data_IF_722798869787
#
_entry.id   IF_722798869787
#
_cell.length_a   1.000
_cell.length_b   1.000
_cell.length_c   1.000
_cell.angle_alpha   90.00
_cell.angle_beta   90.00
_cell.angle_gamma   90.00
#
_symmetry.space_group_name_H-M   'P 1'
#
loop_
_entity.id
_entity.type
_entity.pdbx_description
1 polymer ?
#
# COMPACT_ATOMS: atom_id res chain seq x y z
N UNK A 1 -12.78 46.66 33.73
CA UNK A 1 -13.85 45.64 32.82
C UNK A 1 -13.15 44.03 32.40
N UNK A 2 -11.59 44.58 33.00
CA UNK A 2 -10.46 43.41 32.72
C UNK A 2 -10.27 42.55 33.78
N UNK A 3 -10.38 42.51 34.65
CA UNK A 3 -10.32 41.81 36.00
C UNK A 3 -11.27 40.20 36.02
N UNK A 4 -12.38 40.38 35.16
CA UNK A 4 -13.65 39.20 35.74
C UNK A 4 -13.32 37.79 34.34
N UNK A 5 -11.94 38.58 32.87
CA UNK A 5 -12.34 37.69 32.46
C UNK A 5 -10.98 36.87 32.83
N UNK A 6 -10.09 36.82 33.64
CA UNK A 6 -8.84 36.47 34.15
C UNK A 6 -9.99 34.81 34.98
N UNK A 7 -10.05 35.38 35.92
CA UNK A 7 -11.20 34.54 37.08
C UNK A 7 -11.82 33.13 36.11
N UNK A 8 -12.71 33.28 35.13
CA UNK A 8 -13.32 32.82 34.20
C UNK A 8 -12.37 31.55 33.64
N UNK A 9 -11.17 31.94 32.97
CA UNK A 9 -10.46 31.28 32.41
C UNK A 9 -9.57 30.18 33.16
N UNK A 10 -9.02 30.34 34.43
CA UNK A 10 -8.62 30.04 35.51
C UNK A 10 -9.25 28.84 35.85
N UNK A 11 -10.59 29.21 36.31
CA UNK A 11 -11.64 27.71 36.33
C UNK A 11 -11.66 27.07 35.19
N UNK A 12 -12.07 27.58 33.91
CA UNK A 12 -12.16 26.91 32.78
C UNK A 12 -10.90 25.49 32.98
N UNK A 13 -9.66 26.07 32.63
CA UNK A 13 -8.32 25.35 32.53
C UNK A 13 -8.12 24.60 33.71
N UNK A 14 -8.83 24.72 35.11
CA UNK A 14 -8.82 24.08 36.00
C UNK A 14 -9.75 22.55 36.17
N UNK A 15 -11.04 23.31 35.56
CA UNK A 15 -11.87 22.18 35.55
C UNK A 15 -11.67 21.45 33.97
N UNK A 16 -10.61 21.29 33.00
CA UNK A 16 -10.25 20.54 32.19
C UNK A 16 -9.00 19.70 32.66
N UNK A 17 -8.17 20.67 33.33
CA UNK A 17 -7.38 19.70 34.14
C UNK A 17 -7.90 18.38 34.63
N UNK A 18 -8.69 18.65 35.74
CA UNK A 18 -9.60 17.79 36.81
C UNK A 18 -10.20 16.58 35.87
N UNK A 19 -10.77 17.17 34.49
CA UNK A 19 -11.53 15.92 33.84
C UNK A 19 -10.48 15.10 32.86
N UNK A 20 -9.11 15.51 32.68
CA UNK A 20 -8.03 14.75 32.00
C UNK A 20 -7.93 13.95 33.08
N UNK A 21 -7.55 14.14 34.30
CA UNK A 21 -7.43 13.15 35.53
C UNK A 21 -8.21 12.32 35.63
N UNK A 22 -9.32 12.91 35.90
CA UNK A 22 -10.36 11.47 35.79
C UNK A 22 -10.43 10.58 34.63
N UNK A 23 -10.40 10.85 33.57
CA UNK A 23 -9.71 9.65 32.27
C UNK A 23 -8.97 9.20 32.33
N UNK A 24 -7.89 8.97 33.31
CA UNK A 24 -6.59 8.32 33.73
C UNK A 24 -7.13 7.35 34.63
N UNK A 25 -7.50 7.39 35.57
CA UNK A 25 -7.98 6.36 36.40
C UNK A 25 -9.24 5.54 36.07
N UNK A 26 -9.57 5.45 34.69
CA UNK A 26 -11.06 4.57 34.43
C UNK A 26 -9.73 3.40 33.69
N UNK A 27 -8.44 3.10 33.38
CA UNK A 27 -7.88 2.08 32.39
C UNK A 27 -7.07 1.05 33.74
N UNK A 28 -7.67 1.44 34.83
CA UNK A 28 -6.46 0.75 35.89
C UNK A 28 -7.67 -0.96 36.40
N UNK A 29 -8.59 -1.50 35.92
CA UNK A 29 -9.58 -2.41 36.57
C UNK A 29 -9.88 -3.31 35.19
N UNK A 30 -8.63 -3.42 34.54
CA UNK A 30 -9.03 -5.22 33.87
C UNK A 30 -7.78 -5.47 33.91
N UNK A 31 -7.98 -6.47 35.61
CA UNK A 31 -7.29 -7.54 35.56
C UNK A 31 -8.35 -8.95 34.62
N UNK A 32 -7.53 -9.08 33.62
CA UNK A 32 -7.91 -10.11 33.19
C UNK A 32 -7.47 -11.15 34.10
N UNK A 33 -8.94 -12.17 34.23
CA UNK A 33 -8.87 -13.70 34.70
C UNK A 33 -8.26 -14.25 33.62
N UNK A 34 -7.16 -14.74 33.69
CA UNK A 34 -6.24 -15.28 32.97
C UNK A 34 -6.81 -16.62 33.36
N UNK A 35 -7.37 -17.28 33.33
CA UNK A 35 -7.51 -18.60 33.49
C UNK A 35 -7.01 -19.19 33.04
N UNK A 36 -6.03 -19.43 33.63
CA UNK A 36 -4.47 -20.82 33.30
C UNK A 36 -5.05 -21.70 32.14
N UNK A 37 -5.56 -21.76 31.46
CA UNK A 37 -5.79 -22.68 30.25
C UNK A 37 -4.43 -23.72 29.69
N UNK A 38 -4.17 -24.84 30.28
CA UNK A 38 -2.66 -24.98 30.37
C UNK A 38 -2.47 -25.72 28.92
N UNK A 39 -3.55 -25.18 27.93
CA UNK A 39 -3.55 -25.40 26.82
C UNK A 39 -2.58 -24.61 25.65
N UNK A 40 -2.64 -23.19 26.25
CA UNK A 40 -2.35 -22.26 25.46
C UNK A 40 -0.76 -22.26 25.31
N UNK A 41 -0.29 -23.48 25.22
CA UNK A 41 1.24 -23.68 25.04
C UNK A 41 2.04 -23.43 23.26
N UNK A 42 1.18 -23.46 22.65
CA UNK A 42 1.57 -22.76 21.60
C UNK A 42 2.50 -21.85 21.16
N UNK A 43 2.86 -21.70 21.77
CA UNK A 43 4.04 -20.65 22.06
C UNK A 43 4.63 -20.97 20.48
N UNK A 44 4.61 -19.98 19.12
CA UNK A 44 4.91 -20.79 18.00
C UNK A 44 6.65 -20.64 18.31
N UNK A 45 7.17 -21.37 17.71
CA UNK A 45 8.76 -21.28 18.25
C UNK A 45 9.09 -20.83 17.06
N UNK A 46 8.36 -20.58 15.92
CA UNK A 46 8.46 -19.86 14.84
C UNK A 46 8.66 -18.39 15.20
N UNK A 47 10.15 -17.63 15.27
CA UNK A 47 10.28 -16.45 14.81
C UNK A 47 9.37 -15.45 14.57
N UNK A 48 8.88 -14.56 14.91
CA UNK A 48 7.51 -13.66 14.46
C UNK A 48 8.37 -13.20 12.99
N UNK A 49 7.94 -13.02 11.82
CA UNK A 49 8.13 -12.44 10.66
C UNK A 49 8.66 -11.06 10.78
N UNK A 50 9.90 -10.42 10.19
CA UNK A 50 10.35 -9.27 10.70
C UNK A 50 9.49 -8.75 9.27
N UNK A 51 9.12 -7.04 10.01
CA UNK A 51 8.37 -6.15 8.88
C UNK A 51 9.23 -6.72 7.52
N UNK A 52 10.75 -6.66 7.15
CA UNK A 52 10.71 -7.16 5.55
C UNK A 52 10.17 -8.08 5.20
N UNK A 53 10.21 -9.80 5.79
CA UNK A 53 9.75 -10.79 5.41
C UNK A 53 8.19 -10.36 5.01
N UNK A 54 7.60 -9.74 5.95
CA UNK A 54 6.24 -9.47 5.84
C UNK A 54 5.84 -8.49 4.61
N UNK A 55 6.31 -7.12 4.23
CA UNK A 55 6.70 -6.52 3.33
C UNK A 55 7.07 -7.27 1.67
N UNK A 56 8.28 -8.40 1.68
CA UNK A 56 8.62 -9.58 0.86
C UNK A 56 7.20 -10.45 0.85
N UNK A 57 7.23 -11.17 1.38
CA UNK A 57 5.98 -11.92 1.44
C UNK A 57 3.86 -11.50 0.58
N UNK A 58 4.21 -9.92 0.52
CA UNK A 58 2.84 -9.31 -0.12
C UNK A 58 3.07 -9.52 -1.66
N UNK A 59 4.37 -9.27 -2.28
CA UNK A 59 4.59 -8.69 -3.91
C UNK A 59 4.63 -10.93 -4.05
N UNK A 60 3.91 -10.81 -5.20
CA UNK A 60 3.97 -11.95 -6.32
C UNK A 60 4.24 -11.89 -7.42
N UNK A 61 4.95 -12.39 -7.87
CA UNK A 61 5.96 -12.38 -9.21
C UNK A 61 5.31 -12.80 -9.79
N UNK A 62 4.84 -12.43 -11.10
CA UNK A 62 4.11 -12.37 -12.30
C UNK A 62 5.05 -12.57 -13.73
N UNK A 63 5.96 -11.72 -13.95
CA UNK A 63 6.66 -12.47 -14.99
C UNK A 63 8.33 -11.59 -14.53
N UNK A 64 9.66 -12.60 -15.09
CA UNK A 64 10.67 -12.02 -15.35
C UNK A 64 11.08 -12.37 -16.86
N UNK A 65 11.45 -10.88 -16.91
CA UNK A 65 12.30 -11.09 -18.29
C UNK A 65 13.50 -10.20 -18.54
N UNK A 66 14.06 -9.86 -20.04
CA UNK A 66 15.16 -9.44 -20.08
C UNK A 66 15.34 -7.71 -19.13
N UNK A 67 14.15 -7.60 -19.25
CA UNK A 67 14.21 -5.66 -18.35
C UNK A 67 14.25 -5.68 -16.95
N UNK A 68 13.23 -6.90 -16.31
CA UNK A 68 13.07 -6.97 -14.97
C UNK A 68 12.46 -8.11 -14.39
N UNK A 69 11.94 -7.75 -12.99
CA UNK A 69 11.37 -8.54 -12.26
C UNK A 69 9.59 -7.78 -11.89
N UNK A 70 8.90 -8.54 -12.55
CA UNK A 70 7.38 -7.91 -12.44
C UNK A 70 6.87 -8.56 -11.69
N UNK A 71 6.45 -7.73 -10.46
CA UNK A 71 5.54 -8.19 -9.19
C UNK A 71 4.33 -7.34 -8.61
N UNK A 72 3.18 -8.37 -8.70
CA UNK A 72 2.37 -7.20 -7.89
C UNK A 72 1.80 -7.43 -6.37
N UNK A 73 1.33 -6.41 -5.71
CA UNK A 73 0.80 -6.66 -4.55
C UNK A 73 -0.71 -7.33 -3.99
N UNK A 74 -0.40 -8.30 -3.79
CA UNK A 74 -1.44 -9.41 -3.46
C UNK A 74 -2.62 -8.39 -2.48
N UNK A 75 -2.56 -8.01 -1.24
CA UNK A 75 -3.26 -7.30 -0.95
C UNK A 75 -3.94 -6.00 -1.20
N UNK A 76 -3.42 -5.42 -2.16
CA UNK A 76 -3.94 -3.95 -3.19
C UNK A 76 -4.78 -4.61 -3.84
N UNK A 77 -5.33 -5.76 -4.29
CA UNK A 77 -6.01 -6.18 -5.10
C UNK A 77 -7.77 -6.07 -4.80
N UNK A 78 -8.48 -4.47 -5.50
CA UNK A 78 -9.61 -4.55 -5.47
C UNK A 78 -10.35 -3.79 -6.17
N UNK A 79 -12.02 -3.69 -6.03
CA UNK A 79 -12.79 -3.21 -6.61
C UNK A 79 -12.48 -1.64 -6.59
N UNK A 80 -12.66 -1.06 -8.07
CA UNK A 80 -12.54 0.64 -7.69
C UNK A 80 -13.91 1.12 -7.28
N UNK A 81 -13.58 2.51 -6.24
CA UNK A 81 -14.39 2.99 -5.58
C UNK A 81 -14.07 4.15 -6.01
N UNK A 82 -15.60 4.79 -6.21
CA UNK A 82 -15.15 6.49 -6.58
C UNK A 82 -15.43 7.53 -5.48
N UNK A 83 -14.76 8.81 -5.64
CA UNK A 83 -15.41 9.43 -4.04
C UNK A 83 -16.94 10.00 -3.13
N UNK A 84 -18.10 9.21 -4.22
CA UNK A 84 -18.99 9.33 -3.91
C UNK A 84 -19.53 7.62 -2.93
N UNK A 85 -17.87 6.46 -2.49
CA UNK A 85 -17.97 5.24 -2.43
C UNK A 85 -19.07 4.38 -3.27
N UNK A 86 -19.05 4.54 -4.64
CA UNK A 86 -19.63 4.00 -5.66
C UNK A 86 -18.64 2.46 -5.81
N UNK A 87 -18.73 1.23 -5.65
CA UNK A 87 -18.19 0.46 -5.91
C UNK A 87 -17.94 -0.21 -7.88
N UNK A 88 -17.54 -0.07 -8.70
CA UNK A 88 -17.54 -0.57 -9.80
C UNK A 88 -16.96 -1.49 -9.95
N UNK A 89 -17.59 -2.76 -10.10
CA UNK A 89 -17.18 -4.49 -9.88
C UNK A 89 -16.38 -4.69 -11.46
N UNK A 90 -16.43 -4.02 -12.29
CA UNK A 90 -15.54 -4.04 -13.55
C UNK A 90 -14.30 -3.10 -13.68
N UNK A 91 -13.99 -2.50 -12.84
CA UNK A 91 -12.39 -1.81 -12.55
C UNK A 91 -12.13 -2.56 -11.37
N UNK A 92 -10.98 -3.18 -11.33
CA UNK A 92 -10.04 -3.43 -11.04
C UNK A 92 -9.19 -2.85 -10.15
N UNK A 93 -8.69 -1.90 -8.71
CA UNK A 93 -7.22 -1.32 -8.63
C UNK A 93 -6.42 -2.40 -8.36
N UNK A 94 -4.82 -2.27 -8.43
CA UNK A 94 -4.04 -3.35 -8.64
C UNK A 94 -2.62 -2.52 -8.35
N UNK A 95 -1.80 -2.57 -7.52
CA UNK A 95 -0.41 -2.00 -7.02
C UNK A 95 0.49 -3.38 -7.94
N UNK A 96 1.32 -2.43 -8.35
CA UNK A 96 2.14 -3.25 -8.90
C UNK A 96 4.10 -2.83 -9.29
N UNK A 97 4.81 -3.82 -8.77
CA UNK A 97 6.08 -3.37 -9.19
C UNK A 97 6.95 -3.84 -9.86
N UNK A 98 7.81 -2.91 -10.24
CA UNK A 98 8.89 -3.64 -11.54
C UNK A 98 10.37 -3.32 -10.89
N UNK A 99 11.15 -4.42 -10.66
CA UNK A 99 12.99 -4.08 -10.19
C UNK A 99 13.32 -4.35 -11.57
N UNK A 100 13.69 -3.10 -11.67
CA UNK A 100 14.80 -2.98 -12.62
C UNK A 100 16.61 -4.50 -12.91
N UNK A 101 16.54 -4.77 -14.28
CA UNK A 101 17.90 -5.91 -13.91
C UNK A 101 18.66 -5.84 -14.30
N UNK A 102 17.96 -5.44 -16.32
CA UNK A 102 18.54 -4.66 -17.66
C UNK A 102 19.83 -3.45 -17.06
N UNK A 103 21.01 -3.55 -17.55
CA UNK A 103 22.19 -2.90 -17.34
C UNK A 103 21.72 -1.36 -17.79
N UNK A 104 21.29 -1.69 -19.01
CA UNK A 104 21.41 -0.76 -20.38
C UNK A 104 19.98 0.48 -19.36
N UNK A 105 19.23 -0.29 -19.11
CA UNK A 105 18.03 0.31 -18.62
C UNK A 105 18.56 1.45 -17.12
N UNK A 106 19.16 0.42 -16.49
CA UNK A 106 19.61 1.00 -15.26
C UNK A 106 20.10 2.26 -15.31
N UNK A 107 21.70 1.96 -16.36
CA UNK A 107 22.39 3.17 -16.94
C UNK A 107 21.74 4.21 -17.60
N UNK A 108 20.81 4.10 -18.31
CA UNK A 108 19.47 5.06 -18.76
C UNK A 108 18.76 5.81 -17.52
N UNK A 109 18.31 5.42 -16.59
CA UNK A 109 17.63 5.69 -15.45
C UNK A 109 18.38 6.51 -14.72
N UNK A 110 19.74 6.06 -14.54
CA UNK A 110 20.74 6.77 -13.89
C UNK A 110 21.16 8.22 -14.15
N UNK A 111 21.22 8.30 -15.50
CA UNK A 111 21.11 9.04 -16.37
C UNK A 111 20.05 10.21 -16.43
N UNK A 112 18.89 10.28 -16.23
CA UNK A 112 17.39 10.68 -16.37
C UNK A 112 17.24 10.98 -14.81
N UNK A 113 18.09 10.43 -14.36
CA UNK A 113 17.74 10.89 -12.39
C UNK A 113 19.15 11.02 -11.61
N UNK A 114 19.86 11.48 -12.49
CA UNK A 114 21.76 12.12 -11.70
C UNK A 114 21.53 12.89 -10.92
N UNK A 115 20.30 14.17 -10.76
CA UNK A 115 20.24 15.37 -9.79
C UNK A 115 19.32 15.13 -8.68
N UNK A 116 18.61 13.64 -8.76
CA UNK A 116 17.61 13.63 -7.44
C UNK A 116 18.61 12.69 -6.61
N UNK A 117 19.89 11.41 -7.33
CA UNK A 117 20.51 10.76 -6.39
C UNK A 117 20.81 11.39 -5.77
N UNK A 118 21.15 10.58 -4.88
CA UNK A 118 22.57 10.95 -3.62
C UNK A 118 24.21 9.99 -4.04
N UNK A 119 24.91 10.68 -3.26
CA UNK A 119 26.04 9.77 -3.48
C UNK A 119 26.20 7.90 -3.33
N UNK A 120 26.45 7.57 -4.11
CA UNK A 120 26.31 5.91 -4.45
C UNK A 120 24.94 5.28 -4.55
N UNK A 121 23.08 6.29 -4.41
CA UNK A 121 22.37 5.47 -4.60
C UNK A 121 21.83 5.41 -6.08
N UNK A 122 21.35 4.12 -6.14
CA UNK A 122 21.20 3.88 -8.00
C UNK A 122 19.47 4.22 -7.79
N UNK A 123 19.03 4.16 -9.39
CA UNK A 123 17.62 3.43 -9.29
C UNK A 123 17.29 2.32 -9.21
N UNK A 124 16.54 1.51 -8.24
CA UNK A 124 15.90 -0.01 -8.19
C UNK A 124 14.58 -0.26 -8.81
N UNK A 125 13.48 0.10 -8.55
CA UNK A 125 12.57 -0.36 -8.99
C UNK A 125 11.48 1.38 -9.15
N UNK A 126 10.16 0.47 -9.52
CA UNK A 126 8.99 1.46 -9.81
C UNK A 126 8.16 0.53 -9.49
N UNK A 127 6.84 1.57 -8.57
CA UNK A 127 5.87 1.02 -8.24
C UNK A 127 4.79 1.62 -9.55
N UNK A 128 3.79 1.43 -9.42
CA UNK A 128 2.71 1.60 -10.26
C UNK A 128 1.18 1.18 -9.40
N UNK A 129 0.08 2.45 -9.60
CA UNK A 129 -0.98 2.64 -9.11
C UNK A 129 -2.03 2.10 -10.43
N UNK A 130 -2.19 0.55 -10.71
CA UNK A 130 -3.25 0.36 -12.21
C UNK A 130 -4.57 -0.06 -11.76
N UNK A 131 -5.28 0.36 -12.85
CA UNK A 131 -6.75 0.07 -13.02
C UNK A 131 -6.66 -0.84 -13.98
N UNK A 132 -7.31 -1.86 -14.01
CA UNK A 132 -7.97 -2.93 -14.85
C UNK A 132 -9.68 -2.61 -15.38
N UNK A 133 -10.01 -2.30 -16.62
CA UNK A 133 -11.07 -2.85 -17.20
C UNK A 133 -11.82 -4.02 -17.34
N UNK A 134 -12.41 -5.06 -16.74
CA UNK A 134 -12.44 -6.15 -16.94
C UNK A 134 -13.52 -6.20 -17.99
N UNK A 135 -14.70 -5.62 -18.26
CA UNK A 135 -15.72 -5.42 -19.21
C UNK A 135 -14.28 -5.54 -20.61
N UNK A 136 -13.91 -4.52 -20.41
CA UNK A 136 -13.15 -3.48 -21.91
C UNK A 136 -12.22 -3.76 -22.62
N UNK A 137 -11.60 -5.28 -21.90
CA UNK A 137 -10.41 -5.36 -21.71
C UNK A 137 -9.13 -4.21 -21.82
N UNK A 138 -8.95 -3.45 -20.96
CA UNK A 138 -8.37 -1.97 -21.06
C UNK A 138 -7.87 -2.21 -19.45
N UNK A 139 -6.48 -1.65 -19.52
CA UNK A 139 -6.00 -0.59 -18.13
C UNK A 139 -5.59 0.85 -18.43
N UNK A 140 -5.07 1.23 -17.11
CA UNK A 140 -4.80 2.37 -16.65
C UNK A 140 -3.87 2.61 -15.68
N UNK A 141 -2.57 3.16 -16.13
CA UNK A 141 -1.81 3.77 -15.25
C UNK A 141 -2.15 4.82 -14.56
N UNK A 142 -2.81 4.81 -13.28
CA UNK A 142 -3.09 6.05 -12.59
C UNK A 142 -1.88 6.62 -12.26
N UNK A 143 -0.70 5.99 -11.64
CA UNK A 143 0.33 7.12 -11.58
C UNK A 143 1.64 5.58 -10.98
N UNK A 144 2.89 6.73 -11.39
CA UNK A 144 3.76 5.64 -11.25
C UNK A 144 5.33 5.95 -10.35
N UNK A 145 5.52 5.74 -9.53
CA UNK A 145 6.41 6.47 -8.10
C UNK A 145 7.98 5.44 -8.46
N UNK A 146 8.99 6.11 -8.58
CA UNK A 146 10.43 5.90 -8.86
C UNK A 146 10.89 5.72 -7.64
N UNK A 147 11.78 5.00 -7.24
CA UNK A 147 12.33 4.33 -5.87
C UNK A 147 14.07 4.43 -6.28
N UNK A 148 14.75 4.66 -4.86
CA UNK A 148 16.25 4.22 -5.09
C UNK A 148 16.48 2.42 -4.45
N UNK A 149 17.27 2.07 -4.61
CA UNK A 149 18.15 0.91 -3.70
C UNK A 149 18.04 1.38 -2.37
N UNK A 150 17.77 2.21 -1.67
CA UNK A 150 17.25 2.87 -0.55
C UNK A 150 16.03 2.92 0.18
N UNK A 151 14.94 2.52 -0.89
CA UNK A 151 13.61 2.67 -0.80
C UNK A 151 12.81 4.36 -0.85
N UNK A 152 14.23 5.27 -1.24
CA UNK A 152 13.41 6.98 -1.16
C UNK A 152 12.94 7.16 -2.76
N UNK A 153 11.80 7.67 -2.38
CA UNK A 153 11.05 8.38 -3.54
C UNK A 153 12.12 9.25 -4.20
N UNK A 154 12.22 9.38 -5.65
CA UNK A 154 12.98 10.35 -6.37
C UNK A 154 12.09 11.01 -7.69
N UNK A 155 10.87 9.87 -7.66
CA UNK A 155 10.02 10.86 -8.51
C UNK A 155 8.60 10.36 -8.43
N UNK A 156 7.42 10.92 -8.61
CA UNK A 156 5.49 10.49 -8.56
C UNK A 156 5.12 11.24 -9.83
N UNK A 157 4.70 10.21 -10.82
CA UNK A 157 4.19 10.66 -12.61
C UNK A 157 2.93 10.56 -11.85
N UNK A 158 1.94 10.80 -12.11
CA UNK A 158 0.59 11.18 -12.40
C UNK A 158 0.04 10.81 -13.61
N UNK A 159 -0.54 9.66 -14.28
CA UNK A 159 -0.93 10.05 -15.79
C UNK A 159 -2.30 10.42 -16.07
N UNK A 160 -2.82 11.23 -17.23
CA UNK A 160 -3.63 12.07 -17.72
C UNK A 160 -4.71 10.82 -19.04
N UNK A 161 -3.78 9.86 -19.77
CA UNK A 161 -4.17 9.20 -20.89
C UNK A 161 -5.29 8.56 -20.97
N UNK A 162 -5.81 8.21 -19.68
CA UNK A 162 -7.36 7.23 -19.58
C UNK A 162 -6.51 5.92 -19.84
N UNK A 163 -7.62 4.66 -20.01
CA UNK A 163 -7.52 3.78 -20.36
C UNK A 163 -7.27 3.29 -21.89
N UNK A 164 -6.27 2.26 -21.92
CA UNK A 164 -5.62 1.80 -23.12
C UNK A 164 -5.63 0.13 -23.08
N UNK A 165 -5.70 -0.04 -24.59
CA UNK A 165 -6.53 -1.83 -25.17
C UNK A 165 -4.77 -2.45 -24.46
N UNK A 166 -5.29 -4.05 -23.55
CA UNK A 166 -4.32 -4.57 -23.13
C UNK A 166 -3.72 -5.18 -24.54
N UNK A 167 -2.42 -5.01 -24.36
CA UNK A 167 -2.23 -5.87 -25.15
C UNK A 167 -1.43 -7.31 -25.39
N UNK A 168 -1.58 -8.22 -26.33
CA UNK A 168 -1.16 -9.39 -25.98
C UNK A 168 0.62 -9.87 -25.85
N UNK A 169 0.64 -10.79 -24.90
CA UNK A 169 1.94 -11.15 -24.51
C UNK A 169 2.41 -10.29 -24.18
N UNK A 170 1.95 -9.37 -22.98
CA UNK A 170 2.37 -8.20 -22.45
C UNK A 170 1.88 -8.66 -20.71
N UNK A 171 2.96 -7.92 -19.73
CA UNK A 171 2.80 -7.46 -18.55
C UNK A 171 1.26 -7.34 -18.58
N UNK A 172 0.67 -6.38 -19.10
CA UNK A 172 -0.74 -5.98 -18.74
C UNK A 172 -1.54 -7.47 -18.98
N UNK A 173 -1.10 -8.22 -19.91
CA UNK A 173 -2.41 -9.22 -20.34
C UNK A 173 -2.12 -10.16 -19.67
N UNK A 174 -0.62 -10.23 -18.47
CA UNK A 174 -0.61 -11.24 -17.36
C UNK A 174 -1.59 -11.11 -16.37
N UNK A 175 -1.39 -9.24 -15.69
CA UNK A 175 -1.97 -8.88 -14.61
C UNK A 175 -3.72 -8.70 -14.96
N UNK A 176 -4.06 -8.51 -16.18
CA UNK A 176 -5.41 -8.46 -16.19
C UNK A 176 -6.05 -9.62 -16.22
N UNK A 177 -5.14 -10.97 -16.98
CA UNK A 177 -5.74 -12.30 -16.22
C UNK A 177 -5.60 -13.06 -14.70
N UNK A 178 -4.80 -12.05 -13.72
CA UNK A 178 -5.00 -12.29 -12.87
C UNK A 178 -6.03 -11.47 -12.35
N UNK A 179 -6.13 -10.05 -12.47
CA UNK A 179 -7.17 -9.33 -11.94
C UNK A 179 -8.56 -10.29 -12.30
N UNK A 180 -9.04 -10.89 -13.26
CA UNK A 180 -9.87 -11.41 -14.04
C UNK A 180 -10.31 -12.55 -13.29
N UNK A 181 -9.55 -13.35 -12.83
CA UNK A 181 -9.45 -14.45 -11.92
C UNK A 181 -10.12 -14.24 -10.73
N UNK A 182 -9.18 -13.23 -9.83
CA UNK A 182 -9.97 -12.72 -9.03
C UNK A 182 -11.15 -12.34 -8.56
N UNK A 183 -11.88 -11.35 -9.51
CA UNK A 183 -12.98 -10.79 -9.77
C UNK A 183 -14.01 -12.20 -9.79
N UNK A 184 -13.48 -13.26 -10.82
CA UNK A 184 -14.69 -14.64 -10.36
C UNK A 184 -14.60 -15.10 -9.15
N UNK A 185 -13.39 -15.37 -8.71
CA UNK A 185 -13.43 -16.28 -7.27
C UNK A 185 -14.02 -15.32 -6.19
N UNK A 186 -13.97 -14.01 -6.09
CA UNK A 186 -14.54 -13.06 -5.40
C UNK A 186 -16.39 -12.92 -5.38
N UNK A 187 -16.81 -13.12 -6.70
CA UNK A 187 -17.99 -12.90 -6.79
C UNK A 187 -18.71 -14.21 -6.29
N UNK A 188 -18.23 -15.44 -6.80
CA UNK A 188 -18.63 -16.73 -6.52
C UNK A 188 -18.24 -17.19 -4.87
N UNK A 189 -17.81 -16.14 -3.98
CA UNK A 189 -17.28 -16.20 -2.45
C UNK A 189 -18.55 -15.40 -1.70
N UNK A 190 -19.07 -14.39 -2.49
CA UNK A 190 -20.30 -13.46 -1.75
C UNK A 190 -21.65 -14.23 -2.22
N UNK A 191 -21.80 -15.40 -2.84
CA UNK A 191 -23.68 -15.84 -2.76
C UNK A 191 -23.29 -16.98 -1.78
#
# INVERSE_FOLDING_TARGET
MIKLRGNIMKKITMLLFVCMMCLFSLTANAVANTQDNPINWEISMMPKPTAEEVEAARWSVIVENDIGIYAYDMDSIQYFVDEDKKIYKDIINVKVKTLFTDKNILKKLKSDYIDKLAKKEKVAYCEMDMQFSIKDKTYFVQRMNVYTDKHKLIESKINKTGFVPVTEKSFAEAMYEICSKWSIETESTNK
#
